data_IF_207351891182
#
_entry.id   IF_207351891182
#
_cell.length_a   1.000
_cell.length_b   1.000
_cell.length_c   1.000
_cell.angle_alpha   90.00
_cell.angle_beta   90.00
_cell.angle_gamma   90.00
#
_symmetry.space_group_name_H-M   'P 1'
#
loop_
_entity.id
_entity.type
_entity.pdbx_description
1 polymer ?
#
# COMPACT_ATOMS: atom_id res chain seq x y z
N UNK A 1 11.65 -22.09 16.34
CA UNK A 1 11.18 -22.38 15.19
C UNK A 1 9.64 -22.27 15.36
N UNK A 2 8.55 -21.60 14.44
CA UNK A 2 7.20 -21.42 14.44
C UNK A 2 7.48 -22.24 13.47
N UNK A 3 6.82 -23.27 13.71
CA UNK A 3 6.31 -24.24 12.47
C UNK A 3 4.98 -23.75 11.88
N UNK A 4 5.26 -22.86 10.27
CA UNK A 4 4.51 -22.89 10.11
C UNK A 4 3.42 -23.58 9.43
N UNK A 5 2.19 -23.61 10.54
CA UNK A 5 1.10 -24.29 10.68
C UNK A 5 0.19 -23.75 9.14
N UNK A 6 0.20 -24.62 7.76
CA UNK A 6 -0.31 -24.56 6.57
C UNK A 6 -1.65 -24.11 7.47
N UNK A 7 -2.42 -23.28 6.71
CA UNK A 7 -3.87 -22.99 7.08
C UNK A 7 -4.47 -23.96 6.19
N UNK A 8 -5.93 -24.38 6.83
CA UNK A 8 -6.60 -25.43 6.32
C UNK A 8 -7.49 -24.62 5.10
N UNK A 9 -8.30 -25.61 4.51
CA UNK A 9 -8.53 -25.25 3.28
C UNK A 9 -10.11 -24.02 3.77
N UNK A 10 -10.57 -24.32 5.05
CA UNK A 10 -11.46 -23.69 5.25
C UNK A 10 -11.35 -22.03 5.64
N UNK A 11 -9.79 -22.06 6.05
CA UNK A 11 -9.27 -20.90 6.50
C UNK A 11 -9.23 -20.14 5.38
N UNK A 12 -8.01 -20.58 4.26
CA UNK A 12 -7.61 -19.93 3.29
C UNK A 12 -8.98 -19.51 2.63
N UNK A 13 -9.83 -20.16 2.31
CA UNK A 13 -11.27 -19.45 1.71
C UNK A 13 -11.91 -18.32 2.13
N UNK A 14 -11.92 -18.69 3.60
CA UNK A 14 -12.29 -17.20 5.21
C UNK A 14 -11.77 -16.17 4.54
N UNK A 15 -10.49 -16.48 4.90
CA UNK A 15 -9.07 -15.21 4.43
C UNK A 15 -9.19 -14.88 3.11
N UNK A 16 -9.43 -15.58 1.97
CA UNK A 16 -10.10 -14.81 0.78
C UNK A 16 -11.32 -14.15 0.66
N UNK A 17 -12.64 -14.76 0.98
CA UNK A 17 -13.80 -13.71 1.18
C UNK A 17 -13.81 -12.77 1.67
N UNK A 18 -12.85 -12.81 3.08
CA UNK A 18 -12.72 -11.37 4.17
C UNK A 18 -12.06 -10.30 2.89
N UNK A 19 -11.05 -10.52 1.96
CA UNK A 19 -10.29 -9.90 1.22
C UNK A 19 -11.37 -9.14 -0.19
N UNK A 20 -12.52 -10.03 -0.21
CA UNK A 20 -13.03 -9.35 -1.38
C UNK A 20 -14.67 -8.58 -0.75
N UNK A 21 -14.42 -9.01 0.93
CA UNK A 21 -16.36 -8.53 1.31
C UNK A 21 -15.58 -7.42 2.47
N UNK A 22 -16.66 -6.10 3.24
CA UNK A 22 -16.51 -5.51 3.92
C UNK A 22 -16.78 -5.78 5.21
N UNK A 23 -17.44 -7.40 5.56
CA UNK A 23 -17.64 -7.66 6.94
C UNK A 23 -17.29 -8.87 7.23
N UNK A 24 -17.19 -9.26 8.50
CA UNK A 24 -16.66 -10.81 8.38
C UNK A 24 -17.98 -11.76 8.61
N UNK A 25 -19.40 -11.57 8.35
CA UNK A 25 -20.65 -12.10 8.45
C UNK A 25 -20.55 -12.06 6.74
N UNK A 26 -20.24 -11.33 5.80
CA UNK A 26 -20.39 -11.63 4.62
C UNK A 26 -19.40 -12.18 4.08
N UNK A 27 -17.82 -12.05 4.80
CA UNK A 27 -16.93 -13.62 4.57
C UNK A 27 -17.17 -15.01 5.18
N UNK A 28 -17.78 -14.82 6.48
CA UNK A 28 -18.20 -15.96 6.51
C UNK A 28 -19.24 -16.77 5.37
N UNK A 29 -20.29 -15.81 4.96
CA UNK A 29 -21.44 -16.37 4.02
C UNK A 29 -21.02 -16.45 3.13
N UNK A 30 -19.91 -16.08 2.63
CA UNK A 30 -18.96 -16.36 1.11
C UNK A 30 -18.24 -17.73 1.02
N UNK A 31 -17.50 -17.73 2.74
CA UNK A 31 -16.76 -19.06 2.40
C UNK A 31 -17.33 -20.13 2.84
N UNK A 32 -18.93 -20.20 3.13
CA UNK A 32 -19.52 -21.34 3.71
C UNK A 32 -19.49 -21.77 5.19
N UNK A 33 -18.93 -21.06 5.88
CA UNK A 33 -19.05 -21.32 7.52
C UNK A 33 -19.85 -20.23 8.39
N UNK A 34 -20.15 -21.07 9.58
CA UNK A 34 -20.85 -20.06 10.26
C UNK A 34 -19.86 -18.61 11.24
N UNK A 35 -20.92 -17.65 11.69
CA UNK A 35 -19.95 -16.51 11.64
C UNK A 35 -19.12 -16.58 13.08
N UNK A 36 -19.53 -17.54 13.79
CA UNK A 36 -18.90 -17.98 14.85
C UNK A 36 -17.55 -18.78 15.20
N UNK A 37 -17.44 -19.16 13.98
CA UNK A 37 -16.46 -20.32 13.21
C UNK A 37 -15.27 -19.16 12.57
N UNK A 38 -15.99 -17.61 11.88
CA UNK A 38 -15.35 -16.36 11.56
C UNK A 38 -14.57 -15.67 12.15
N UNK A 39 -15.26 -15.88 13.69
CA UNK A 39 -14.62 -14.84 14.91
C UNK A 39 -13.62 -15.93 15.38
N UNK A 40 -13.83 -17.13 15.21
CA UNK A 40 -12.43 -17.99 16.03
C UNK A 40 -11.56 -18.06 14.90
N UNK A 41 -11.73 -18.17 13.51
CA UNK A 41 -10.58 -18.05 13.02
C UNK A 41 -9.87 -16.85 12.83
N UNK A 42 -10.32 -15.11 13.54
CA UNK A 42 -9.85 -14.49 13.67
C UNK A 42 -8.93 -13.91 14.83
N UNK A 43 -8.77 -14.98 15.34
CA UNK A 43 -8.61 -15.24 16.96
C UNK A 43 -7.26 -15.62 16.62
N UNK A 44 -6.98 -16.81 15.72
CA UNK A 44 -6.02 -18.02 15.61
C UNK A 44 -4.51 -17.11 14.81
N UNK A 45 -3.32 -17.09 15.80
CA UNK A 45 -2.12 -16.28 15.28
C UNK A 45 -1.92 -16.84 13.65
N UNK A 46 -2.29 -17.80 12.95
CA UNK A 46 -1.89 -18.24 12.04
C UNK A 46 -2.84 -17.19 10.60
N UNK A 47 -3.89 -17.46 11.11
CA UNK A 47 -4.87 -16.61 10.11
C UNK A 47 -4.63 -15.06 10.34
N UNK A 48 -4.07 -14.24 10.88
CA UNK A 48 -3.60 -13.06 11.32
C UNK A 48 -2.67 -12.65 10.41
N UNK A 49 -1.66 -13.37 10.49
CA UNK A 49 -0.58 -13.59 9.77
C UNK A 49 -1.00 -13.32 8.49
N UNK A 50 -1.86 -14.50 7.93
CA UNK A 50 -1.81 -14.53 6.73
C UNK A 50 -2.80 -13.31 5.96
N UNK A 51 -3.69 -12.88 6.79
CA UNK A 51 -4.70 -11.51 6.63
C UNK A 51 -3.32 -9.97 6.46
N UNK A 52 -2.35 -10.25 7.29
CA UNK A 52 -1.66 -9.14 7.05
C UNK A 52 -0.71 -8.91 6.23
N UNK A 53 0.15 -10.45 5.88
CA UNK A 53 0.73 -10.63 4.20
C UNK A 53 -0.10 -10.24 3.41
N UNK A 54 -1.43 -10.50 3.27
CA UNK A 54 -2.41 -10.23 2.17
C UNK A 54 -2.41 -8.62 1.90
N UNK A 55 -2.93 -8.27 3.03
CA UNK A 55 -2.84 -6.87 3.21
C UNK A 55 -1.50 -5.41 2.90
N UNK A 56 -0.65 -6.31 3.05
CA UNK A 56 0.70 -6.03 3.12
C UNK A 56 1.39 -6.10 1.32
N UNK A 57 1.17 -7.39 0.91
CA UNK A 57 1.12 -7.24 -0.80
C UNK A 57 0.40 -6.61 -1.29
N UNK A 58 -1.15 -6.44 -1.11
CA UNK A 58 -2.23 -5.46 -2.02
C UNK A 58 -1.88 -3.55 -1.87
N UNK A 59 -1.44 -3.41 -0.41
CA UNK A 59 -0.52 -2.42 -0.41
C UNK A 59 0.56 -1.87 -1.20
N UNK A 60 1.53 -2.83 -1.14
CA UNK A 60 2.54 -3.15 -2.29
C UNK A 60 2.16 -2.89 -4.06
N UNK A 61 1.24 -3.30 -3.84
CA UNK A 61 1.07 -3.31 -5.63
C UNK A 61 0.03 -2.23 -5.72
N UNK A 62 -0.36 -1.15 -5.06
CA UNK A 62 -0.97 -0.25 -5.14
C UNK A 62 0.34 0.78 -5.43
N UNK A 63 0.36 0.43 -4.18
CA UNK A 63 1.89 1.53 -4.11
C UNK A 63 3.02 1.31 -5.47
N UNK A 64 2.91 0.21 -6.12
CA UNK A 64 4.00 0.36 -7.53
C UNK A 64 2.78 1.14 -8.70
N UNK A 65 1.45 0.63 -8.47
CA UNK A 65 0.80 1.22 -9.05
C UNK A 65 0.67 2.52 -9.78
N UNK A 66 0.34 3.59 -8.12
CA UNK A 66 0.37 4.67 -8.22
C UNK A 66 2.14 5.59 -8.30
N UNK A 67 3.34 4.88 -8.11
CA UNK A 67 4.69 5.39 -8.92
C UNK A 67 4.89 5.30 -10.03
N UNK A 68 4.12 4.21 -10.59
CA UNK A 68 3.91 3.76 -11.82
C UNK A 68 3.10 4.93 -13.02
N UNK A 69 1.93 5.45 -11.98
CA UNK A 69 0.41 6.48 -12.90
C UNK A 69 2.07 7.93 -12.60
N UNK A 70 2.40 8.09 -11.35
CA UNK A 70 2.81 9.18 -11.38
C UNK A 70 4.44 9.67 -11.82
N UNK A 71 5.07 8.31 -12.47
CA UNK A 71 6.01 8.15 -13.64
C UNK A 71 5.32 9.01 -15.12
N UNK A 72 4.49 8.23 -15.36
CA UNK A 72 3.87 8.32 -16.63
C UNK A 72 3.15 10.43 -16.61
N UNK A 73 2.52 10.58 -15.46
CA UNK A 73 2.30 11.90 -15.04
C UNK A 73 3.33 12.58 -15.19
N UNK A 74 4.53 12.59 -14.83
CA UNK A 74 5.84 13.62 -14.79
C UNK A 74 6.62 13.10 -16.20
N UNK A 75 6.20 12.65 -16.77
CA UNK A 75 6.44 12.24 -18.82
C UNK A 75 5.50 13.43 -18.87
N UNK A 76 4.77 13.24 -18.95
CA UNK A 76 2.99 13.87 -19.50
C UNK A 76 3.65 15.43 -19.30
N UNK A 77 3.69 15.95 -18.01
CA UNK A 77 4.25 17.25 -17.72
C UNK A 77 5.86 17.85 -18.22
N UNK A 78 6.46 17.46 -18.56
CA UNK A 78 7.79 16.87 -19.39
C UNK A 78 7.71 17.31 -20.67
N UNK A 79 6.50 16.53 -21.17
CA UNK A 79 6.50 16.85 -22.45
C UNK A 79 5.89 18.35 -23.08
N UNK A 80 4.48 18.44 -22.21
CA UNK A 80 4.07 20.14 -22.52
C UNK A 80 5.29 20.87 -22.37
N UNK A 81 5.91 21.21 -21.02
CA UNK A 81 6.68 21.86 -20.84
C UNK A 81 7.67 22.14 -21.80
N UNK A 82 8.57 21.07 -22.32
CA UNK A 82 9.28 20.93 -23.91
C UNK A 82 8.65 21.44 -25.02
N UNK A 83 7.54 20.87 -25.30
CA UNK A 83 6.73 21.36 -26.52
C UNK A 83 6.78 22.93 -26.51
N UNK A 84 7.09 23.45 -28.21
CA UNK A 84 6.65 25.21 -28.27
C UNK A 84 5.62 24.78 -29.25
N UNK A 85 4.65 24.09 -29.28
CA UNK A 85 3.65 24.50 -30.34
C UNK A 85 2.50 24.64 -28.61
N UNK A 86 2.55 24.24 -27.66
CA UNK A 86 2.04 24.18 -26.30
C UNK A 86 2.18 26.02 -25.93
N UNK A 87 0.74 26.50 -25.40
CA UNK A 87 0.44 27.79 -25.21
C UNK A 87 1.73 28.29 -24.13
N UNK A 88 2.56 29.22 -24.22
CA UNK A 88 3.38 29.73 -22.68
C UNK A 88 2.99 29.51 -21.32
N UNK A 89 1.92 30.04 -21.26
CA UNK A 89 0.69 29.55 -19.91
C UNK A 89 0.63 27.92 -19.23
N UNK A 90 0.57 27.74 -20.36
CA UNK A 90 0.74 25.76 -20.31
C UNK A 90 1.91 24.99 -19.81
N UNK A 91 3.00 25.45 -20.69
CA UNK A 91 3.97 24.94 -20.46
C UNK A 91 4.82 25.93 -18.82
N UNK A 92 4.68 26.90 -18.56
CA UNK A 92 5.11 27.54 -17.37
C UNK A 92 4.39 26.65 -16.18
N UNK A 93 3.35 26.29 -16.14
CA UNK A 93 2.26 25.89 -15.54
C UNK A 93 2.73 24.47 -15.18
N UNK A 94 2.77 23.86 -16.13
CA UNK A 94 3.83 22.28 -16.21
C UNK A 94 4.80 22.01 -15.58
N UNK A 95 6.03 23.28 -15.70
CA UNK A 95 7.10 23.83 -15.01
C UNK A 95 6.57 23.56 -13.43
N UNK A 96 5.65 24.62 -13.12
CA UNK A 96 5.86 24.83 -12.22
C UNK A 96 5.35 23.80 -11.40
N UNK A 97 4.29 22.79 -11.76
CA UNK A 97 3.42 21.57 -11.08
C UNK A 97 4.91 20.55 -11.03
N UNK A 98 5.73 20.50 -11.80
CA UNK A 98 6.90 19.63 -11.67
C UNK A 98 8.04 19.71 -10.20
N UNK A 99 7.83 21.46 -10.13
CA UNK A 99 9.15 22.02 -9.21
C UNK A 99 8.16 21.67 -7.77
N UNK A 100 7.09 22.21 -8.07
CA UNK A 100 6.18 21.87 -6.53
C UNK A 100 6.25 20.86 -6.10
N UNK A 101 6.07 19.13 -6.92
CA UNK A 101 5.84 18.33 -6.68
C UNK A 101 7.95 17.45 -6.42
N UNK A 102 8.39 17.94 -7.17
CA UNK A 102 9.80 17.60 -6.84
C UNK A 102 10.62 18.23 -5.17
N UNK A 103 9.55 19.12 -4.96
CA UNK A 103 10.03 19.83 -3.31
C UNK A 103 9.33 19.46 -2.28
N UNK A 104 8.07 18.94 -2.94
CA UNK A 104 7.22 17.97 -1.72
C UNK A 104 8.23 16.66 -1.48
N UNK A 105 8.58 16.28 -2.15
CA UNK A 105 9.01 14.93 -2.71
C UNK A 105 10.34 14.75 -1.95
N UNK A 106 11.48 15.38 -1.91
CA UNK A 106 12.40 15.98 -0.86
C UNK A 106 12.16 16.30 0.36
N UNK A 107 11.29 17.23 0.19
CA UNK A 107 10.68 17.28 2.01
C UNK A 107 10.90 15.91 2.47
N UNK A 108 9.56 15.40 1.80
CA UNK A 108 8.86 13.68 2.73
C UNK A 108 10.38 13.14 2.90
N UNK A 109 11.60 12.48 1.83
CA UNK A 109 12.01 11.96 1.84
C UNK A 109 13.45 12.07 2.99
N UNK A 110 13.74 13.64 2.94
CA UNK A 110 14.83 14.09 4.00
C UNK A 110 13.75 13.59 5.56
N UNK A 111 12.40 13.88 5.12
CA UNK A 111 11.74 13.57 6.96
C UNK A 111 12.07 11.99 6.97
N UNK A 112 11.73 11.28 6.39
CA UNK A 112 12.05 9.96 6.01
C UNK A 112 13.18 9.50 7.07
N UNK A 113 14.33 9.94 6.31
CA UNK A 113 15.19 9.57 6.72
C UNK A 113 15.85 10.16 7.69
N UNK A 114 15.50 10.92 8.33
CA UNK A 114 15.28 11.68 10.19
C UNK A 114 14.79 11.08 10.88
N UNK A 115 13.55 10.51 10.85
CA UNK A 115 12.48 9.53 11.59
C UNK A 115 13.30 8.43 11.96
N UNK A 116 13.56 7.55 10.46
CA UNK A 116 14.77 6.41 10.55
C UNK A 116 15.98 6.45 11.51
N UNK A 117 16.60 7.72 10.61
CA UNK A 117 17.83 7.43 12.13
C UNK A 117 17.49 7.91 13.75
N UNK A 118 16.59 8.75 13.97
CA UNK A 118 16.11 8.97 14.93
C UNK A 118 15.59 7.34 15.82
N UNK A 119 14.65 6.53 15.04
CA UNK A 119 14.30 5.24 15.56
C UNK A 119 15.74 4.50 15.84
N UNK A 120 16.65 4.44 14.64
CA UNK A 120 17.94 3.54 15.30
C UNK A 120 18.54 4.18 16.26
N UNK A 121 18.79 5.64 16.80
CA UNK A 121 19.25 5.87 17.75
C UNK A 121 18.92 5.67 19.09
N UNK A 122 17.40 5.10 19.24
CA UNK A 122 16.38 4.91 20.11
C UNK A 122 16.47 3.35 20.41
N UNK A 123 16.21 2.87 19.50
CA UNK A 123 17.02 1.47 19.65
C UNK A 123 18.18 1.05 19.98
N UNK A 124 19.17 1.76 19.90
CA UNK A 124 20.68 1.65 20.47
C UNK A 124 20.94 2.07 21.87
N UNK A 125 19.69 3.27 22.47
CA UNK A 125 19.73 3.59 23.61
C UNK A 125 18.80 2.87 24.80
N UNK A 126 18.55 1.91 24.37
CA UNK A 126 17.37 0.97 25.19
C UNK A 126 18.19 -0.26 25.44
#
# INVERSE_FOLDING_TARGET
>A
MSENKTLSTRQRRFVAALAATSTVRAAAKAAGIAEATAWRYLDDSDVKAEITRRQDAMLAQVTAGVVADMTEARAALIGMMRDTDTADSVRVRAASKVLDTGLKLFELITLADRVANLEARMEKAS
#
